data_IF_194730586600
#
_entry.id   IF_194730586600
#
_cell.length_a   1.000
_cell.length_b   1.000
_cell.length_c   1.000
_cell.angle_alpha   90.00
_cell.angle_beta   90.00
_cell.angle_gamma   90.00
#
_symmetry.space_group_name_H-M   'P 1'
#
loop_
_entity.id
_entity.type
_entity.pdbx_description
1 polymer ?
#
# COMPACT_ATOMS: atom_id res chain seq x y z
N UNK A 1 -14.12 1.15 20.29
CA UNK A 1 -14.43 0.64 21.35
C UNK A 1 -13.29 1.15 22.55
N UNK A 2 -13.94 1.02 23.74
CA UNK A 2 -13.47 2.08 24.94
C UNK A 2 -12.62 0.55 25.11
N UNK A 3 -11.65 0.91 26.79
CA UNK A 3 -10.56 -0.38 27.01
C UNK A 3 -11.28 -1.16 27.95
N UNK A 4 -12.64 -1.06 28.79
CA UNK A 4 -13.49 -1.80 29.10
C UNK A 4 -14.75 -2.73 27.83
N UNK A 5 -13.95 -2.34 26.44
CA UNK A 5 -14.93 -2.88 25.80
C UNK A 5 -16.16 -3.06 25.57
N UNK A 6 -16.38 -1.30 25.52
CA UNK A 6 -17.71 -0.59 25.35
C UNK A 6 -17.96 -0.10 24.18
N UNK A 7 -18.67 0.22 23.43
CA UNK A 7 -18.75 1.12 21.76
C UNK A 7 -18.33 2.47 22.29
N UNK A 8 -17.68 3.52 21.80
CA UNK A 8 -17.51 4.48 21.52
C UNK A 8 -18.56 4.98 20.22
N UNK A 9 -19.37 5.59 20.79
CA UNK A 9 -20.60 5.57 19.33
C UNK A 9 -20.29 6.89 18.67
N UNK A 10 -19.54 8.05 19.13
CA UNK A 10 -19.34 9.34 18.30
C UNK A 10 -18.02 8.46 16.97
N UNK A 11 -17.07 7.96 17.52
CA UNK A 11 -16.21 7.16 16.73
C UNK A 11 -16.98 6.65 15.68
N UNK A 12 -17.89 5.64 15.69
CA UNK A 12 -18.92 4.60 15.06
C UNK A 12 -19.20 5.14 14.12
N UNK A 13 -20.36 6.34 14.83
CA UNK A 13 -21.11 7.16 13.93
C UNK A 13 -19.88 7.85 12.82
N UNK A 14 -19.70 8.56 12.54
CA UNK A 14 -18.10 9.11 12.17
C UNK A 14 -17.95 7.97 11.47
N UNK A 15 -17.13 6.84 11.44
CA UNK A 15 -17.16 5.98 10.55
C UNK A 15 -18.29 5.44 9.50
N UNK A 16 -19.33 4.98 10.33
CA UNK A 16 -20.51 5.20 9.37
C UNK A 16 -20.89 5.72 8.43
N UNK A 17 -20.90 6.97 8.66
CA UNK A 17 -21.25 8.60 8.03
C UNK A 17 -20.25 8.79 6.86
N UNK A 18 -18.74 8.72 7.40
CA UNK A 18 -18.15 8.45 6.16
C UNK A 18 -18.25 7.35 5.37
N UNK A 19 -18.08 6.18 5.72
CA UNK A 19 -18.98 4.87 4.51
C UNK A 19 -19.80 5.60 3.80
N UNK A 20 -21.25 5.86 4.45
CA UNK A 20 -22.24 5.79 3.73
C UNK A 20 -21.92 7.70 2.68
N UNK A 21 -20.99 8.53 3.02
CA UNK A 21 -20.72 9.68 2.01
C UNK A 21 -19.66 9.28 0.83
N UNK A 22 -18.79 7.81 0.81
CA UNK A 22 -17.98 7.43 0.49
C UNK A 22 -17.97 6.09 0.25
N UNK A 23 -19.45 5.43 -0.63
CA UNK A 23 -19.88 4.24 -0.73
C UNK A 23 -18.49 3.69 -1.53
N UNK A 24 -18.40 4.36 -2.49
CA UNK A 24 -17.06 3.54 -3.57
C UNK A 24 -15.83 3.77 -2.81
N UNK A 25 -15.71 4.20 -1.68
CA UNK A 25 -14.50 4.28 -0.51
C UNK A 25 -13.64 3.09 -0.57
N UNK A 26 -12.18 2.73 -0.40
CA UNK A 26 -11.55 1.67 -0.47
C UNK A 26 -11.85 1.21 1.11
N UNK A 27 -12.38 -0.45 1.04
CA UNK A 27 -11.89 -0.83 2.48
C UNK A 27 -10.42 -0.04 2.75
N UNK A 28 -9.41 -0.24 2.74
CA UNK A 28 -8.31 -0.30 3.32
C UNK A 28 -8.78 1.50 3.55
N UNK A 29 -9.03 2.49 3.33
CA UNK A 29 -9.05 3.37 3.74
C UNK A 29 -9.73 3.41 5.48
N UNK A 30 -11.15 2.83 5.21
CA UNK A 30 -11.88 2.61 6.51
C UNK A 30 -11.16 1.71 7.68
N UNK A 31 -10.53 0.81 7.16
CA UNK A 31 -9.73 0.27 8.36
C UNK A 31 -7.96 1.01 8.63
N UNK A 32 -8.22 1.85 7.64
CA UNK A 32 -6.72 3.23 8.14
C UNK A 32 -7.40 4.07 9.31
N UNK A 33 -8.76 4.32 9.05
CA UNK A 33 -9.54 5.22 9.93
C UNK A 33 -10.29 4.76 11.57
N UNK A 34 -10.41 3.29 11.23
CA UNK A 34 -10.98 2.91 12.33
C UNK A 34 -9.67 2.77 13.42
N UNK A 35 -8.63 2.48 13.07
CA UNK A 35 -7.54 2.30 13.78
C UNK A 35 -6.88 3.62 14.14
N UNK A 36 -7.11 5.11 13.14
CA UNK A 36 -6.81 5.59 13.65
C UNK A 36 -7.57 6.68 15.09
N UNK A 37 -9.32 6.34 14.79
CA UNK A 37 -10.02 6.47 16.22
C UNK A 37 -9.68 5.58 17.04
N UNK A 38 -9.14 4.02 16.85
CA UNK A 38 -8.88 3.59 18.01
C UNK A 38 -7.72 3.99 19.33
N UNK A 39 -7.06 4.80 18.51
CA UNK A 39 -5.45 5.48 19.26
C UNK A 39 -6.29 6.86 19.49
N UNK A 40 -7.23 7.52 18.87
CA UNK A 40 -7.66 8.81 19.73
C UNK A 40 -8.85 8.64 20.72
N UNK A 41 -9.53 7.21 20.73
CA UNK A 41 -10.16 6.88 21.67
C UNK A 41 -9.65 6.64 23.18
N UNK A 42 -8.54 5.64 23.25
CA UNK A 42 -7.12 5.55 24.07
C UNK A 42 -6.28 6.21 24.51
N UNK A 43 -6.60 7.88 23.40
CA UNK A 43 -6.09 9.25 24.25
C UNK A 43 -6.86 9.76 24.81
N UNK A 44 -7.87 9.98 24.55
CA UNK A 44 -9.34 10.31 25.24
C UNK A 44 -9.35 9.45 26.70
N UNK A 45 -9.49 8.38 26.87
CA UNK A 45 -9.33 8.12 27.74
C UNK A 45 -7.95 7.70 29.12
N UNK A 46 -6.93 8.10 28.77
CA UNK A 46 -6.09 8.44 29.32
C UNK A 46 -5.76 9.61 29.88
N UNK A 47 -6.76 10.84 29.15
CA UNK A 47 -6.89 12.41 29.58
C UNK A 47 -8.02 11.98 30.35
N UNK A 48 -8.52 11.57 30.56
CA UNK A 48 -10.03 11.17 31.17
C UNK A 48 -10.94 12.22 30.28
N UNK A 49 -11.13 12.20 29.14
CA UNK A 49 -11.74 13.17 28.43
C UNK A 49 -12.67 12.51 27.52
N UNK A 50 -13.90 13.07 27.26
CA UNK A 50 -14.59 13.23 25.71
C UNK A 50 -14.38 13.86 24.77
N UNK A 51 -15.25 13.18 23.80
CA UNK A 51 -15.27 14.10 22.53
C UNK A 51 -15.54 15.26 22.84
N UNK A 52 -16.71 15.64 23.51
CA UNK A 52 -17.28 17.32 23.80
C UNK A 52 -16.56 17.95 24.77
N UNK A 53 -15.60 17.70 25.61
CA UNK A 53 -14.66 18.07 26.51
C UNK A 53 -13.03 18.61 26.35
N UNK A 54 -13.06 18.30 24.58
CA UNK A 54 -11.40 17.88 24.52
C UNK A 54 -11.02 19.71 24.49
N UNK A 55 -10.00 20.18 24.82
CA UNK A 55 -9.18 21.37 24.72
C UNK A 55 -8.10 20.98 23.78
N UNK A 56 -7.83 22.54 23.25
CA UNK A 56 -6.27 23.10 22.79
C UNK A 56 -5.09 21.93 23.38
N UNK A 57 -5.09 22.11 24.89
CA UNK A 57 -4.11 21.38 25.61
C UNK A 57 -3.74 20.39 25.66
N UNK A 58 -5.13 19.54 25.58
CA UNK A 58 -5.42 18.12 25.42
C UNK A 58 -4.59 17.93 24.15
N UNK A 59 -4.94 18.79 23.18
CA UNK A 59 -4.00 18.22 21.27
C UNK A 59 -2.73 18.81 21.29
N UNK A 60 -2.21 19.58 22.97
CA UNK A 60 -0.88 19.73 22.56
C UNK A 60 -0.66 18.45 23.49
N UNK A 61 -1.15 17.38 23.73
CA UNK A 61 -0.71 16.24 25.18
C UNK A 61 -0.78 15.12 24.08
N UNK A 62 -1.56 15.21 23.27
CA UNK A 62 -1.93 13.78 21.63
C UNK A 62 -0.48 13.79 21.74
N UNK A 63 0.82 14.09 20.95
CA UNK A 63 1.52 14.04 20.19
C UNK A 63 2.91 13.05 21.07
N UNK A 64 3.24 13.82 22.69
CA UNK A 64 3.42 12.83 23.61
C UNK A 64 3.22 11.63 23.75
N UNK A 65 2.00 11.46 24.57
CA UNK A 65 1.27 9.98 24.17
C UNK A 65 1.26 9.23 23.71
N UNK A 66 0.83 9.79 22.09
CA UNK A 66 1.19 9.04 20.53
C UNK A 66 2.79 8.68 20.62
N UNK A 67 4.06 8.99 20.93
CA UNK A 67 4.91 9.17 20.67
C UNK A 67 5.48 8.39 22.03
N UNK A 68 5.07 7.77 23.33
CA UNK A 68 5.37 6.96 24.25
C UNK A 68 5.06 5.57 23.45
N UNK A 69 5.79 4.88 23.58
CA UNK A 69 6.33 3.13 23.18
C UNK A 69 5.24 2.45 23.92
N UNK A 70 4.92 2.76 25.41
CA UNK A 70 4.17 1.91 26.20
C UNK A 70 2.68 1.89 25.63
N UNK A 71 2.06 3.38 25.17
CA UNK A 71 0.70 3.48 25.06
C UNK A 71 0.70 2.89 23.20
N UNK A 72 1.25 2.13 22.68
CA UNK A 72 1.28 1.26 21.42
C UNK A 72 1.18 -0.34 21.90
N UNK A 73 0.03 -0.52 21.28
CA UNK A 73 -0.35 -1.95 21.26
C UNK A 73 1.03 -2.50 19.77
N UNK A 74 1.71 -1.91 19.81
CA UNK A 74 2.92 -3.02 18.87
C UNK A 74 4.28 -2.86 19.27
N UNK A 75 4.02 -2.32 20.61
CA UNK A 75 5.47 -1.77 21.12
C UNK A 75 6.30 -0.73 20.11
N UNK A 76 5.99 -0.35 19.62
CA UNK A 76 6.63 0.51 18.70
C UNK A 76 5.78 2.42 18.59
N UNK A 77 6.51 3.52 18.95
CA UNK A 77 6.16 4.88 19.09
C UNK A 77 5.74 5.24 17.62
N UNK A 78 4.83 5.73 17.63
CA UNK A 78 4.41 6.91 16.38
C UNK A 78 5.30 7.59 15.59
N UNK A 79 5.30 7.81 14.44
CA UNK A 79 6.50 8.69 14.09
C UNK A 79 5.49 10.07 13.82
N UNK A 80 6.18 11.01 13.92
CA UNK A 80 5.58 12.54 13.26
C UNK A 80 4.57 13.00 12.22
N UNK A 81 4.70 11.28 11.08
CA UNK A 81 3.81 11.71 10.39
C UNK A 81 2.18 10.46 10.78
N UNK A 82 2.26 9.94 11.32
CA UNK A 82 1.69 8.89 11.93
C UNK A 82 0.88 9.41 13.00
N UNK A 83 1.91 10.45 13.85
CA UNK A 83 1.46 11.40 14.65
C UNK A 83 0.11 12.67 14.43
N UNK A 84 0.94 13.55 13.32
CA UNK A 84 -0.05 14.08 12.66
C UNK A 84 -1.32 13.62 11.64
N UNK A 85 -1.01 12.77 10.70
CA UNK A 85 -2.28 11.97 10.32
C UNK A 85 -3.42 11.13 11.56
N UNK A 86 -2.83 11.19 12.89
CA UNK A 86 -3.88 11.12 13.45
C UNK A 86 -4.29 12.01 14.18
N UNK A 87 -3.93 12.77 14.18
CA UNK A 87 -4.32 14.67 14.95
C UNK A 87 -5.25 14.94 14.06
N UNK A 88 -4.87 14.93 12.62
CA UNK A 88 -5.70 15.32 11.57
C UNK A 88 -6.95 14.51 11.36
N UNK A 89 -7.25 13.62 11.94
CA UNK A 89 -8.43 12.37 12.05
C UNK A 89 -9.24 13.36 13.16
N UNK A 90 -8.57 13.77 14.62
CA UNK A 90 -9.26 14.04 15.93
C UNK A 90 -9.60 15.20 15.37
N UNK A 91 -9.20 16.23 14.72
CA UNK A 91 -9.84 17.32 14.14
C UNK A 91 -11.20 17.45 13.35
N UNK A 92 -10.71 16.05 12.16
CA UNK A 92 -12.10 16.09 11.26
C UNK A 92 -13.52 15.41 11.90
N UNK A 93 -12.95 14.35 13.14
CA UNK A 93 -14.42 14.08 13.98
C UNK A 93 -14.50 14.88 14.97
N UNK A 94 -14.03 15.84 15.28
CA UNK A 94 -14.81 17.38 16.29
C UNK A 94 -15.38 18.14 15.36
N UNK A 95 -14.71 18.41 14.07
CA UNK A 95 -15.71 19.30 13.42
C UNK A 95 -16.60 18.63 13.27
N UNK A 96 -17.17 17.45 12.91
CA UNK A 96 -18.10 16.37 11.92
C UNK A 96 -19.05 16.22 12.91
N UNK A 97 -18.82 16.19 14.35
CA UNK A 97 -19.57 15.57 15.51
C UNK A 97 -20.21 17.33 15.92
N UNK A 98 -19.55 18.48 15.91
CA UNK A 98 -20.24 19.63 16.30
C UNK A 98 -21.10 19.77 14.95
N UNK A 99 -20.81 19.58 13.52
CA UNK A 99 -21.67 20.12 13.00
C UNK A 99 -22.80 19.23 12.76
N UNK A 100 -23.30 17.64 13.26
CA UNK A 100 -23.87 17.11 13.96
C UNK A 100 -24.67 17.83 15.17
N UNK A 101 -24.31 18.46 16.04
CA UNK A 101 -24.78 19.43 17.18
C UNK A 101 -24.64 18.25 18.20
N UNK A 102 -23.25 17.42 18.31
CA UNK A 102 -22.74 16.38 19.23
C UNK A 102 -22.09 17.66 20.03
N UNK A 103 -21.66 18.64 19.70
CA UNK A 103 -20.40 19.62 20.41
C UNK A 103 -20.81 21.15 20.14
N UNK A 104 -21.16 21.54 21.11
CA UNK A 104 -21.44 22.92 21.19
C UNK A 104 -20.50 23.84 20.06
N UNK A 105 -21.02 24.41 19.42
CA UNK A 105 -20.66 24.98 18.37
C UNK A 105 -19.68 26.49 18.76
N UNK A 106 -19.82 26.31 19.67
CA UNK A 106 -18.67 27.82 20.55
C UNK A 106 -17.62 26.91 20.66
N UNK A 107 -17.57 25.58 21.20
CA UNK A 107 -16.37 25.10 21.27
C UNK A 107 -15.56 24.74 20.42
N UNK A 108 -15.80 24.91 19.29
CA UNK A 108 -14.51 24.87 18.29
C UNK A 108 -14.53 26.07 17.69
N UNK A 109 -13.62 26.82 16.82
CA UNK A 109 -13.38 28.38 16.55
C UNK A 109 -12.77 27.86 14.90
N UNK A 110 -12.77 28.13 14.17
CA UNK A 110 -11.98 28.99 12.96
C UNK A 110 -11.43 30.22 13.01
N UNK A 111 -11.49 30.82 14.01
CA UNK A 111 -10.36 31.79 13.98
C UNK A 111 -10.18 32.09 15.35
N UNK A 112 -8.56 32.20 14.73
CA UNK A 112 -7.52 31.67 16.31
C UNK A 112 -7.24 33.14 16.78
N UNK A 113 -8.31 33.92 17.12
CA UNK A 113 -9.08 35.79 17.68
C UNK A 113 -10.08 35.15 18.63
N UNK A 114 -11.01 33.81 18.59
CA UNK A 114 -12.00 33.73 19.26
C UNK A 114 -11.66 32.58 20.69
N UNK A 115 -11.97 33.21 21.49
CA UNK A 115 -11.60 32.48 22.60
C UNK A 115 -12.84 30.88 22.27
N UNK A 116 -12.11 30.05 22.06
CA UNK A 116 -12.83 28.89 22.12
C UNK A 116 -12.38 27.31 22.69
N UNK A 117 -12.66 26.23 22.88
CA UNK A 117 -11.97 25.58 24.13
C UNK A 117 -11.05 24.72 22.82
N UNK A 118 -11.27 24.49 21.51
CA UNK A 118 -10.40 24.45 20.14
C UNK A 118 -10.33 25.22 19.19
N UNK A 119 -8.74 25.46 18.41
CA UNK A 119 -8.69 26.36 17.45
C UNK A 119 -8.15 25.66 16.63
N UNK A 120 -9.13 25.50 15.32
CA UNK A 120 -8.79 24.86 14.37
C UNK A 120 -8.60 26.35 12.98
N UNK A 121 -7.47 26.05 12.51
CA UNK A 121 -6.90 26.84 11.25
C UNK A 121 -7.44 26.06 9.86
N UNK A 122 -8.07 26.52 8.78
CA UNK A 122 -8.11 26.06 7.79
C UNK A 122 -7.36 26.46 6.76
N UNK A 123 -6.30 25.33 6.66
CA UNK A 123 -4.89 25.51 5.22
C UNK A 123 -5.29 24.69 4.08
N UNK A 124 -4.57 25.20 2.87
CA UNK A 124 -4.67 24.55 1.68
C UNK A 124 -3.08 24.63 1.07
N UNK A 125 -3.04 23.61 0.53
CA UNK A 125 -1.78 22.83 -0.20
C UNK A 125 -2.15 22.09 -1.48
N UNK A 126 -1.48 22.56 -2.39
CA UNK A 126 -1.16 21.83 -3.85
C UNK A 126 -0.19 20.83 -3.75
N UNK A 127 -0.82 19.17 -3.59
CA UNK A 127 0.35 18.17 -3.78
C UNK A 127 1.14 18.55 -4.84
N UNK A 128 2.67 18.19 -4.53
CA UNK A 128 3.27 18.01 -5.61
C UNK A 128 3.12 16.89 -6.87
N UNK A 129 3.11 17.60 -8.08
CA UNK A 129 2.22 17.01 -9.09
C UNK A 129 0.83 16.85 -9.30
N UNK A 130 0.16 17.83 -8.94
CA UNK A 130 -0.98 17.92 -8.63
C UNK A 130 -1.13 19.49 -9.10
N UNK A 131 -2.49 18.97 -9.90
CA UNK A 131 -3.29 21.09 -10.25
C UNK A 131 -4.25 20.94 -9.45
N UNK A 132 -4.95 20.16 -8.63
CA UNK A 132 -5.75 19.97 -7.42
C UNK A 132 -5.56 20.59 -5.95
N UNK A 133 -5.87 22.00 -5.44
CA UNK A 133 -5.59 22.59 -4.47
C UNK A 133 -6.45 21.43 -3.27
N UNK A 134 -6.00 21.44 -1.81
CA UNK A 134 -6.73 20.46 -1.57
C UNK A 134 -6.77 21.25 0.04
N UNK A 135 -7.99 21.10 0.35
CA UNK A 135 -7.90 21.71 1.82
C UNK A 135 -7.73 20.95 3.10
N UNK A 136 -7.38 21.62 4.25
CA UNK A 136 -7.22 20.49 5.37
C UNK A 136 -7.31 21.43 7.11
N UNK A 137 -7.54 20.80 8.04
CA UNK A 137 -7.58 21.45 9.47
C UNK A 137 -6.41 21.44 9.91
N UNK A 138 -5.50 22.35 10.18
CA UNK A 138 -4.52 22.55 10.93
C UNK A 138 -4.21 23.12 12.48
N UNK A 139 -3.64 22.22 13.60
CA UNK A 139 -3.65 22.90 14.70
C UNK A 139 -2.12 23.35 14.70
N UNK A 140 -1.73 23.78 15.66
CA UNK A 140 -0.19 24.00 16.14
C UNK A 140 0.15 22.95 16.66
N UNK A 141 -0.37 22.22 17.43
CA UNK A 141 -0.22 21.05 17.98
C UNK A 141 0.88 19.91 16.96
N UNK A 142 0.69 20.10 15.89
CA UNK A 142 1.42 19.32 14.10
C UNK A 142 2.57 19.31 14.54
N UNK A 143 3.54 18.00 14.11
CA UNK A 143 4.81 17.84 14.47
C UNK A 143 5.38 18.36 13.16
N UNK A 144 6.60 18.86 12.96
CA UNK A 144 7.71 18.59 11.76
C UNK A 144 7.43 17.34 11.38
N UNK A 145 7.10 17.48 10.02
CA UNK A 145 7.31 16.46 8.82
C UNK A 145 8.84 15.81 8.77
N UNK A 146 9.16 14.36 8.84
CA UNK A 146 9.78 14.20 8.45
C UNK A 146 10.14 13.85 6.84
N UNK A 147 11.01 14.19 6.42
CA UNK A 147 12.06 14.33 5.09
C UNK A 147 12.03 12.64 4.57
N UNK A 148 10.81 12.72 3.17
CA UNK A 148 10.91 11.71 2.54
C UNK A 148 12.06 11.26 2.27
N UNK A 149 12.48 10.35 2.81
CA UNK A 149 13.71 9.47 2.34
C UNK A 149 13.82 8.75 1.14
N UNK A 150 14.76 9.45 0.28
CA UNK A 150 14.88 8.90 -1.08
C UNK A 150 15.22 7.25 -1.49
N UNK A 151 13.76 6.43 -1.70
CA UNK A 151 14.49 5.39 -1.97
C UNK A 151 14.90 4.72 -3.43
N UNK A 152 16.15 4.39 -3.24
CA UNK A 152 16.83 3.88 -4.48
C UNK A 152 16.11 2.71 -4.98
N UNK A 153 16.26 2.54 -6.46
CA UNK A 153 15.92 1.06 -6.87
C UNK A 153 16.41 0.27 -6.49
N UNK A 154 15.62 -1.28 -6.57
CA UNK A 154 16.75 -2.11 -6.22
C UNK A 154 17.95 -2.34 -6.66
N UNK A 155 18.61 -2.89 -6.20
CA UNK A 155 20.15 -3.57 -6.66
C UNK A 155 20.13 -4.62 -7.03
N UNK A 156 21.09 -5.03 -7.82
CA UNK A 156 21.23 -6.03 -8.72
C UNK A 156 21.79 -7.41 -7.75
N UNK A 157 22.10 -6.90 -6.39
CA UNK A 157 22.63 -7.61 -5.24
C UNK A 157 21.75 -8.58 -4.54
N UNK A 158 20.79 -7.52 -4.25
CA UNK A 158 19.72 -7.31 -3.32
C UNK A 158 18.62 -8.53 -4.31
N UNK A 159 18.50 -8.36 -5.45
CA UNK A 159 17.29 -9.31 -5.98
C UNK A 159 18.15 -11.03 -6.51
N UNK A 160 19.12 -11.03 -6.56
CA UNK A 160 20.25 -12.26 -6.99
C UNK A 160 20.44 -13.22 -5.28
N UNK A 161 20.04 -12.49 -4.76
CA UNK A 161 20.10 -12.75 -2.88
C UNK A 161 18.57 -12.92 -2.77
N UNK A 162 17.66 -12.40 -3.44
CA UNK A 162 16.02 -13.42 -3.41
C UNK A 162 15.67 -14.28 -4.12
N UNK A 163 16.24 -14.36 -5.10
CA UNK A 163 17.10 -15.71 -6.04
C UNK A 163 16.89 -16.80 -5.28
N UNK A 164 17.92 -16.54 -4.48
CA UNK A 164 19.03 -17.68 -4.42
C UNK A 164 18.35 -18.19 -2.79
N UNK A 165 17.78 -17.20 -2.02
CA UNK A 165 17.63 -17.68 -0.47
C UNK A 165 16.49 -18.22 -0.79
N UNK A 166 15.18 -18.40 -1.57
CA UNK A 166 14.14 -18.76 -1.44
C UNK A 166 14.55 -20.33 -1.49
N UNK A 167 15.45 -21.08 -2.06
CA UNK A 167 16.25 -22.51 -2.11
C UNK A 167 16.08 -23.03 -0.53
N UNK A 168 17.00 -22.21 0.65
CA UNK A 168 17.21 -21.94 1.83
C UNK A 168 15.48 -22.01 2.63
N UNK A 169 15.03 -20.62 2.03
CA UNK A 169 13.23 -20.36 2.73
C UNK A 169 12.71 -21.82 2.76
N UNK A 170 12.26 -22.49 1.72
CA UNK A 170 11.70 -23.93 1.51
C UNK A 170 12.09 -24.98 0.83
N UNK A 171 11.61 -25.59 1.46
CA UNK A 171 12.05 -27.73 0.36
C UNK A 171 10.98 -27.66 -0.90
N UNK A 172 9.33 -26.42 -0.48
CA UNK A 172 8.86 -26.87 -1.51
C UNK A 172 8.74 -26.23 -3.16
N UNK A 173 8.69 -27.08 -3.76
CA UNK A 173 9.27 -27.06 -4.97
C UNK A 173 8.07 -25.97 -5.35
N UNK A 174 6.91 -26.48 -5.58
CA UNK A 174 6.30 -25.34 -6.19
C UNK A 174 6.28 -24.13 -5.83
N UNK A 175 6.37 -23.65 -4.54
CA UNK A 175 6.66 -22.44 -3.78
C UNK A 175 8.10 -22.03 -4.81
N UNK A 176 8.79 -22.89 -4.71
CA UNK A 176 10.02 -22.08 -5.49
C UNK A 176 10.02 -21.87 -6.99
N UNK A 177 9.27 -22.69 -7.25
CA UNK A 177 9.14 -22.13 -9.01
C UNK A 177 8.36 -21.00 -9.33
N UNK A 178 6.90 -21.02 -8.46
CA UNK A 178 6.01 -19.95 -8.30
C UNK A 178 6.67 -18.33 -7.61
N UNK A 179 7.82 -18.61 -6.62
CA UNK A 179 8.49 -17.54 -6.50
C UNK A 179 9.02 -16.91 -7.53
N UNK A 180 9.98 -17.45 -7.70
CA UNK A 180 11.07 -17.13 -9.20
C UNK A 180 10.15 -16.64 -10.24
N UNK A 181 8.95 -17.08 -10.79
CA UNK A 181 8.12 -16.59 -11.59
C UNK A 181 7.39 -15.77 -11.11
N UNK A 182 6.76 -14.76 -10.11
CA UNK A 182 6.86 -13.79 -9.19
C UNK A 182 7.23 -12.87 -9.24
N UNK A 183 8.60 -12.97 -8.70
CA UNK A 183 10.01 -12.13 -9.00
C UNK A 183 10.27 -11.16 -10.11
N UNK A 184 10.92 -12.44 -11.04
CA UNK A 184 10.42 -11.92 -12.62
C UNK A 184 9.19 -11.21 -13.15
N UNK A 185 8.19 -11.84 -12.58
CA UNK A 185 7.03 -10.96 -13.37
C UNK A 185 6.51 -9.42 -12.78
N UNK A 186 7.63 -9.10 -11.49
CA UNK A 186 7.97 -8.06 -10.56
C UNK A 186 9.00 -6.96 -11.49
N UNK A 187 10.11 -7.91 -11.72
CA UNK A 187 11.10 -7.14 -12.51
C UNK A 187 10.79 -6.54 -13.77
N UNK A 188 10.29 -7.69 -14.42
CA UNK A 188 10.17 -7.66 -16.11
C UNK A 188 9.35 -6.73 -16.49
N UNK A 189 8.30 -6.59 -15.59
CA UNK A 189 7.09 -5.34 -15.83
C UNK A 189 7.29 -4.59 -15.13
N UNK A 190 7.38 -4.46 -14.20
CA UNK A 190 7.63 -3.49 -13.57
C UNK A 190 6.24 -3.34 -12.76
N UNK A 191 5.28 -4.27 -12.89
CA UNK A 191 3.66 -3.88 -12.29
C UNK A 191 3.43 -4.03 -10.97
N UNK A 192 2.56 -3.45 -10.14
CA UNK A 192 2.29 -3.33 -9.04
C UNK A 192 1.74 -4.91 -8.73
N UNK A 193 2.25 -5.10 -7.18
CA UNK A 193 1.88 -6.08 -6.45
C UNK A 193 0.25 -6.78 -7.15
N UNK A 194 -0.67 -6.03 -6.66
CA UNK A 194 -2.47 -5.91 -7.47
C UNK A 194 -2.17 -6.29 -8.63
N UNK A 195 -1.52 -6.05 -9.27
CA UNK A 195 -1.62 -6.12 -10.91
C UNK A 195 -0.94 -7.67 -11.31
N UNK A 196 0.34 -8.10 -10.84
CA UNK A 196 0.56 -9.35 -10.84
C UNK A 196 -0.77 -10.36 -10.34
N UNK A 197 -0.53 -10.34 -9.39
CA UNK A 197 -2.04 -11.21 -8.44
C UNK A 197 -3.42 -11.45 -9.92
N UNK A 198 -3.69 -10.23 -10.37
CA UNK A 198 -4.78 -10.04 -11.46
C UNK A 198 -4.09 -10.76 -12.89
N UNK A 199 -2.90 -11.49 -12.97
CA UNK A 199 -2.85 -11.87 -14.29
C UNK A 199 -3.19 -13.24 -14.68
N UNK A 200 -3.65 -13.50 -15.49
CA UNK A 200 -4.43 -14.29 -16.22
C UNK A 200 -4.48 -15.91 -16.95
N UNK A 201 -3.96 -16.40 -16.94
CA UNK A 201 -2.94 -17.70 -17.57
C UNK A 201 -3.69 -17.49 -19.56
N UNK A 202 -5.07 -16.98 -19.72
CA UNK A 202 -5.27 -16.52 -21.09
C UNK A 202 -4.47 -15.50 -21.61
N UNK A 203 -4.08 -15.01 -20.70
CA UNK A 203 -3.05 -13.65 -20.85
C UNK A 203 -1.41 -14.35 -21.63
N UNK A 204 -1.16 -15.22 -20.71
CA UNK A 204 0.27 -16.16 -20.76
C UNK A 204 0.02 -16.90 -21.92
N UNK A 205 -0.98 -17.58 -22.31
CA UNK A 205 -1.10 -18.45 -23.37
C UNK A 205 -1.03 -17.48 -24.80
N UNK A 206 -2.20 -16.32 -24.60
CA UNK A 206 -1.80 -15.47 -25.60
C UNK A 206 -0.43 -15.30 -25.88
N UNK A 207 0.40 -14.48 -25.01
CA UNK A 207 2.33 -14.41 -25.29
C UNK A 207 3.17 -15.29 -25.49
N UNK A 208 2.27 -16.76 -25.48
CA UNK A 208 2.82 -18.44 -26.10
C UNK A 208 2.29 -18.35 -27.39
N UNK A 209 1.68 -18.00 -27.78
CA UNK A 209 0.77 -17.59 -29.13
C UNK A 209 1.70 -16.87 -30.54
N UNK A 210 2.02 -15.29 -29.24
CA UNK A 210 2.33 -14.41 -30.23
C UNK A 210 4.30 -15.26 -30.30
N UNK A 211 4.90 -15.47 -29.65
CA UNK A 211 6.11 -16.78 -30.23
C UNK A 211 6.16 -17.19 -31.05
N UNK A 212 4.52 -18.14 -31.34
CA UNK A 212 4.96 -19.19 -32.03
C UNK A 212 4.62 -18.24 -33.69
N UNK A 213 4.27 -17.01 -33.73
CA UNK A 213 4.30 -16.46 -34.77
C UNK A 213 5.75 -15.33 -34.70
N UNK A 214 6.66 -15.70 -34.29
CA UNK A 214 7.74 -14.90 -34.40
C UNK A 214 7.58 -13.29 -33.95
N UNK A 215 6.76 -13.26 -33.06
CA UNK A 215 6.47 -11.89 -33.00
C UNK A 215 6.82 -11.68 -31.24
N UNK A 216 7.18 -10.07 -30.66
CA UNK A 216 7.51 -10.00 -29.37
C UNK A 216 6.34 -9.94 -28.63
N UNK A 217 6.06 -10.69 -27.58
CA UNK A 217 5.15 -11.22 -26.29
C UNK A 217 5.33 -9.98 -25.77
N UNK A 218 3.77 -9.64 -25.58
CA UNK A 218 3.23 -8.61 -24.82
C UNK A 218 2.58 -9.12 -23.48
N UNK A 219 2.82 -8.75 -22.64
CA UNK A 219 2.20 -9.10 -21.35
C UNK A 219 1.03 -8.03 -21.06
N UNK A 220 -0.12 -8.79 -20.95
CA UNK A 220 -1.51 -7.78 -20.53
C UNK A 220 -1.54 -7.46 -19.15
N UNK A 221 -1.92 -6.50 -18.35
CA UNK A 221 -1.88 -6.41 -16.99
C UNK A 221 -2.98 -4.89 -16.87
N UNK A 222 -3.95 -4.88 -16.10
CA UNK A 222 -4.70 -4.52 -15.77
C UNK A 222 -4.71 -4.05 -14.28
N UNK A 223 -4.55 -2.06 -14.77
CA UNK A 223 -4.16 -1.22 -13.98
C UNK A 223 -5.22 -1.88 -12.58
N UNK A 224 -5.01 -1.30 -11.39
CA UNK A 224 -5.48 -1.88 -10.18
C UNK A 224 -5.60 -0.89 -9.72
N UNK A 225 -5.08 0.47 -9.75
CA UNK A 225 -4.97 1.78 -8.88
C UNK A 225 -4.92 3.09 -9.47
N UNK A 226 -5.37 4.15 -9.53
CA UNK A 226 -4.89 5.76 -9.79
C UNK A 226 -6.41 6.08 -11.00
N UNK A 227 -6.15 6.85 -11.81
CA UNK A 227 -7.14 7.56 -13.07
C UNK A 227 -7.62 5.85 -13.91
N UNK A 228 -6.34 5.32 -14.11
CA UNK A 228 -6.21 4.19 -15.10
C UNK A 228 -6.79 2.87 -14.60
N UNK A 229 -7.21 2.91 -12.96
CA UNK A 229 -7.57 1.55 -12.67
C UNK A 229 -9.02 1.51 -13.57
N UNK A 230 -8.67 -0.04 -13.73
CA UNK A 230 -9.84 -0.90 -14.92
C UNK A 230 -9.52 -1.27 -16.19
N UNK A 231 -8.36 0.20 -16.98
CA UNK A 231 -7.74 -0.29 -17.89
C UNK A 231 -6.76 -1.51 -18.13
N UNK A 232 -6.96 -1.88 -18.60
CA UNK A 232 -5.30 -2.69 -19.56
C UNK A 232 -4.13 -2.20 -20.19
N UNK A 233 -3.34 -2.55 -20.09
CA UNK A 233 -2.13 -2.00 -20.74
C UNK A 233 -1.05 -3.90 -21.09
N UNK A 234 -0.63 -3.63 -22.39
CA UNK A 234 0.67 -4.07 -22.99
C UNK A 234 2.04 -4.18 -22.98
N UNK A 235 2.25 -4.92 -22.17
CA UNK A 235 4.09 -4.69 -21.81
C UNK A 235 4.92 -5.82 -22.10
N UNK A 236 5.67 -5.58 -22.96
CA UNK A 236 6.79 -6.20 -23.78
C UNK A 236 7.60 -6.94 -22.48
N UNK A 237 7.61 -8.54 -23.29
CA UNK A 237 8.67 -9.22 -22.11
C UNK A 237 9.51 -9.88 -22.49
N UNK A 238 10.76 -10.36 -21.83
CA UNK A 238 11.27 -11.27 -22.89
C UNK A 238 11.03 -12.81 -23.22
N UNK A 239 11.02 -13.90 -24.51
CA UNK A 239 10.83 -15.13 -24.67
C UNK A 239 10.63 -15.83 -23.46
N UNK A 240 12.17 -15.79 -23.35
CA UNK A 240 12.33 -16.61 -21.86
C UNK A 240 11.31 -17.20 -20.64
N UNK A 241 11.17 -15.80 -20.12
CA UNK A 241 10.05 -15.65 -19.24
C UNK A 241 8.63 -15.90 -19.94
N UNK A 242 8.01 -15.76 -20.77
CA UNK A 242 7.04 -16.48 -20.98
C UNK A 242 6.92 -18.12 -21.77
N UNK A 243 8.45 -18.40 -21.43
CA UNK A 243 8.42 -20.02 -21.89
C UNK A 243 8.56 -20.66 -20.18
N UNK A 244 9.09 -19.59 -19.30
CA UNK A 244 9.19 -19.94 -17.79
C UNK A 244 7.61 -20.00 -17.55
N UNK A 245 6.93 -19.07 -17.51
CA UNK A 245 5.79 -19.13 -17.47
C UNK A 245 5.04 -20.27 -17.82
N UNK A 246 4.63 -20.71 -19.10
CA UNK A 246 4.42 -21.92 -19.72
C UNK A 246 4.69 -22.79 -19.08
N UNK A 247 5.95 -23.06 -18.35
CA UNK A 247 6.21 -24.61 -17.58
C UNK A 247 6.01 -24.65 -16.20
N UNK A 248 5.35 -23.42 -15.74
CA UNK A 248 5.11 -23.24 -14.58
C UNK A 248 3.63 -23.53 -14.51
N UNK A 249 2.75 -23.15 -15.91
CA UNK A 249 1.56 -23.46 -15.89
C UNK A 249 1.18 -25.17 -16.01
N UNK A 250 2.34 -25.55 -16.94
CA UNK A 250 2.20 -26.90 -17.33
C UNK A 250 2.28 -27.95 -16.27
N UNK A 251 3.71 -28.23 -15.34
CA UNK A 251 4.08 -28.84 -14.56
C UNK A 251 3.77 -28.42 -13.55
N UNK A 252 2.94 -27.25 -13.03
CA UNK A 252 3.17 -27.20 -11.51
C UNK A 252 1.36 -26.33 -11.35
N UNK A 253 1.16 -25.55 -11.82
CA UNK A 253 -0.12 -24.75 -11.60
C UNK A 253 -0.98 -25.70 -11.72
N UNK A 254 -1.39 -26.08 -12.95
CA UNK A 254 -2.19 -27.14 -13.45
C UNK A 254 -2.88 -28.21 -12.96
N UNK A 255 -1.74 -29.22 -12.43
CA UNK A 255 -1.74 -30.44 -11.59
C UNK A 255 -2.06 -30.20 -10.17
N UNK A 256 -2.09 -28.94 -9.55
CA UNK A 256 -2.72 -28.69 -8.39
C UNK A 256 -4.02 -28.23 -8.32
N UNK A 257 -4.42 -27.57 -9.85
CA UNK A 257 -5.92 -27.51 -9.62
C UNK A 257 -6.71 -28.70 -10.11
N UNK A 258 -6.43 -29.41 -10.90
CA UNK A 258 -6.87 -30.69 -11.45
C UNK A 258 -7.09 -31.69 -9.93
N UNK A 259 -5.85 -31.22 -9.23
CA UNK A 259 -5.67 -32.23 -8.57
C UNK A 259 -7.08 -31.85 -7.43
N UNK A 260 -7.53 -30.66 -7.15
CA UNK A 260 -8.39 -30.56 -6.42
C UNK A 260 -9.86 -29.66 -6.81
N UNK A 261 -10.09 -30.24 -8.04
CA UNK A 261 -11.41 -29.92 -8.64
C UNK A 261 -11.53 -28.28 -8.27
N UNK A 262 -10.10 -27.53 -8.75
CA UNK A 262 -10.52 -26.40 -8.63
C UNK A 262 -10.25 -25.67 -10.28
N UNK A 263 -11.52 -24.77 -10.60
CA UNK A 263 -11.15 -23.91 -11.84
C UNK A 263 -11.58 -22.58 -11.15
N UNK A 264 -10.39 -22.09 -12.29
CA UNK A 264 -10.04 -20.37 -12.47
C UNK A 264 -8.95 -20.09 -13.16
N UNK A 265 -8.96 -18.84 -13.74
CA UNK A 265 -8.07 -18.43 -14.90
C UNK A 265 -6.94 -17.51 -14.51
N UNK A 266 -6.57 -17.57 -13.08
CA UNK A 266 -5.66 -16.51 -12.52
C UNK A 266 -4.35 -17.49 -12.50
N UNK A 267 -3.18 -16.67 -13.05
CA UNK A 267 -2.01 -17.18 -12.77
C UNK A 267 -1.11 -18.03 -11.82
N UNK A 268 -1.37 -17.06 -10.88
CA UNK A 268 -0.95 -17.44 -9.55
C UNK A 268 -1.63 -17.85 -8.26
N UNK A 269 -1.30 -18.98 -7.89
CA UNK A 269 -2.23 -19.93 -7.18
C UNK A 269 -1.38 -20.48 -5.34
N UNK A 270 -2.20 -20.52 -4.86
CA UNK A 270 -1.90 -21.05 -3.51
C UNK A 270 -1.17 -22.84 -3.76
N UNK A 271 -1.24 -23.36 -2.78
CA UNK A 271 -0.39 -24.71 -2.49
C UNK A 271 -1.46 -25.27 -2.64
N UNK A 272 -2.72 -25.11 -2.38
CA UNK A 272 -4.15 -25.47 -2.45
C UNK A 272 -5.07 -25.18 -3.75
N UNK A 273 -4.27 -24.48 -4.15
CA UNK A 273 -4.88 -24.33 -5.86
C UNK A 273 -5.79 -22.69 -5.70
N UNK A 274 -5.87 -22.14 -5.10
CA UNK A 274 -6.80 -20.84 -4.66
C UNK A 274 -6.07 -19.75 -5.33
N UNK A 275 -6.45 -18.82 -5.92
CA UNK A 275 -5.94 -17.32 -6.08
C UNK A 275 -5.25 -16.89 -5.75
N UNK A 276 -3.94 -16.81 -5.30
CA UNK A 276 -3.13 -16.40 -4.79
C UNK A 276 -3.18 -14.57 -4.39
N UNK A 277 -3.93 -14.06 -3.57
CA UNK A 277 -4.44 -12.67 -3.21
C UNK A 277 -2.88 -11.59 -3.54
N UNK A 278 -3.22 -10.32 -3.69
CA UNK A 278 -2.11 -9.70 -3.61
C UNK A 278 -1.17 -8.86 -2.14
N UNK A 279 -2.22 -9.17 -1.10
CA UNK A 279 -1.46 -9.19 0.37
C UNK A 279 -0.82 -10.37 0.46
N UNK A 280 -1.12 -11.91 0.08
CA UNK A 280 -0.04 -12.85 0.32
C UNK A 280 1.53 -12.62 -0.58
N UNK A 281 0.87 -12.08 -1.59
CA UNK A 281 2.11 -11.92 -2.51
C UNK A 281 2.96 -11.10 -1.64
N UNK A 282 2.37 -10.04 -0.99
CA UNK A 282 3.35 -9.19 -0.25
C UNK A 282 4.32 -9.64 1.02
N UNK A 283 3.25 -10.56 1.89
CA UNK A 283 3.59 -11.04 2.75
C UNK A 283 4.82 -12.38 2.34
N UNK A 284 4.27 -12.89 1.54
CA UNK A 284 5.39 -13.91 1.24
C UNK A 284 6.40 -13.27 0.50
N UNK A 285 7.09 -11.88 -0.09
CA UNK A 285 7.77 -11.13 -0.46
C UNK A 285 8.45 -10.18 1.23
N UNK A 286 7.77 -10.10 1.73
CA UNK A 286 8.00 -9.84 3.24
C UNK A 286 8.85 -10.94 3.84
N UNK A 287 8.51 -12.31 3.49
CA UNK A 287 9.21 -13.36 4.46
C UNK A 287 10.17 -13.98 3.97
N UNK A 288 10.51 -13.99 2.82
CA UNK A 288 11.94 -14.48 2.48
C UNK A 288 12.72 -13.09 2.03
N UNK A 289 12.35 -12.34 2.14
CA UNK A 289 13.40 -10.63 2.60
C UNK A 289 14.04 -10.75 3.57
N UNK A 290 13.07 -10.88 4.76
CA UNK A 290 13.10 -11.28 6.12
C UNK A 290 14.44 -12.39 6.86
N UNK A 291 13.95 -13.42 6.06
CA UNK A 291 14.96 -14.67 5.94
C UNK A 291 16.06 -14.49 5.43
N UNK A 292 16.14 -13.95 3.95
CA UNK A 292 17.45 -13.24 3.72
C UNK A 292 18.21 -12.27 4.27
N UNK A 293 17.94 -11.66 5.31
CA UNK A 293 18.45 -10.37 5.90
C UNK A 293 18.14 -8.84 5.29
N UNK A 294 17.54 -8.57 4.78
CA UNK A 294 17.44 -7.56 3.99
C UNK A 294 16.56 -6.62 4.50
N UNK A 295 16.70 -5.61 4.80
CA UNK A 295 15.58 -4.29 5.51
C UNK A 295 14.90 -4.09 4.24
N UNK A 296 13.64 -3.98 4.75
CA UNK A 296 12.95 -2.86 3.87
C UNK A 296 13.32 -1.25 2.70
N UNK A 297 13.84 -0.70 3.13
CA UNK A 297 15.06 -0.25 2.45
C UNK A 297 15.67 -0.67 1.37
N UNK A 298 15.72 -1.65 1.76
CA UNK A 298 17.02 -2.42 0.42
C UNK A 298 15.85 -3.44 -0.66
N UNK A 299 14.93 -4.03 0.02
CA UNK A 299 13.96 -5.02 -1.18
C UNK A 299 12.82 -4.77 -0.56
N UNK A 300 11.72 -4.36 -1.67
CA UNK A 300 10.43 -4.28 -1.46
C UNK A 300 10.19 -4.36 -3.11
N UNK A 301 8.36 -5.00 -3.28
CA UNK A 301 8.06 -4.98 -4.21
C UNK A 301 8.05 -3.71 -5.76
N UNK A 302 8.03 -2.52 -4.30
CA UNK A 302 7.63 -1.10 -4.78
C UNK A 302 9.34 -0.67 -5.74
N UNK A 303 10.36 -1.15 -5.29
CA UNK A 303 11.61 -0.83 -5.66
C UNK A 303 11.86 -2.05 -6.52
N UNK A 304 11.62 -2.77 -6.86
CA UNK A 304 11.44 -3.52 -8.33
C UNK A 304 10.66 -2.98 -9.32
N UNK A 305 9.76 -2.18 -9.33
CA UNK A 305 8.60 -1.28 -9.99
C UNK A 305 9.95 0.13 -10.26
N UNK A 306 10.59 0.64 -9.66
CA UNK A 306 11.29 2.30 -9.52
C UNK A 306 12.71 1.11 -10.42
N UNK A 307 13.50 -0.04 -10.30
CA UNK A 307 14.23 -0.49 -11.20
C UNK A 307 13.82 -0.45 -12.61
N UNK A 308 12.51 -1.12 -12.89
CA UNK A 308 12.04 -1.08 -13.73
C UNK A 308 11.58 0.16 -14.63
N UNK A 309 11.42 1.09 -14.21
CA UNK A 309 11.52 2.56 -14.61
C UNK A 309 12.37 3.28 -15.12
N UNK A 310 13.47 3.07 -13.57
CA UNK A 310 15.43 3.69 -14.28
C UNK A 310 15.47 3.14 -15.14
N UNK A 311 15.53 1.74 -15.44
CA UNK A 311 15.95 0.76 -16.95
C UNK A 311 15.59 1.59 -18.02
N UNK A 312 14.29 1.21 -17.92
CA UNK A 312 13.25 1.92 -19.11
C UNK A 312 13.73 3.73 -19.64
N UNK A 313 14.10 4.30 -18.38
CA UNK A 313 14.41 6.08 -18.75
C UNK A 313 16.04 6.02 -19.31
N UNK A 314 16.65 5.37 -18.84
CA UNK A 314 17.83 5.20 -19.28
C UNK A 314 17.96 4.61 -20.58
N UNK A 315 17.44 3.71 -20.96
CA UNK A 315 17.53 3.40 -22.21
C UNK A 315 17.20 4.39 -23.24
N UNK A 316 15.96 5.01 -22.77
CA UNK A 316 15.62 5.95 -24.10
C UNK A 316 16.36 7.71 -23.99
N UNK A 317 16.82 7.51 -22.91
CA UNK A 317 17.60 8.37 -23.12
C UNK A 317 19.02 7.95 -23.74
N UNK A 318 19.81 7.08 -23.78
CA UNK A 318 20.78 6.59 -24.46
C UNK A 318 20.67 6.67 -25.80
N UNK A 319 18.62 6.37 -26.29
CA UNK A 319 18.68 6.04 -27.54
C UNK A 319 18.28 7.67 -28.30
N UNK A 320 18.03 8.32 -27.32
CA UNK A 320 17.98 10.01 -27.51
C UNK A 320 19.24 10.64 -27.85
N UNK A 321 20.38 10.18 -27.13
CA UNK A 321 21.86 10.66 -27.37
C UNK A 321 22.30 10.25 -28.53
N UNK A 322 21.91 8.67 -29.45
CA UNK A 322 22.74 8.58 -30.27
C UNK A 322 23.76 7.43 -30.21
N UNK A 323 23.50 6.79 -28.90
CA UNK A 323 24.25 5.67 -28.52
C UNK A 323 23.33 4.65 -28.08
N UNK A 324 23.02 3.43 -28.69
CA UNK A 324 22.23 2.51 -28.67
C UNK A 324 22.86 1.73 -27.97
N UNK A 325 22.69 1.37 -26.48
CA UNK A 325 23.52 0.36 -25.57
C UNK A 325 22.63 -0.80 -26.18
N UNK A 326 23.84 -2.25 -26.37
CA UNK A 326 22.99 -3.13 -27.06
C UNK A 326 22.77 -3.89 -25.68
N UNK A 327 22.10 -4.03 -25.09
CA UNK A 327 21.99 -5.28 -24.05
C UNK A 327 20.72 -6.19 -24.60
N UNK A 328 20.96 -7.30 -25.02
CA UNK A 328 20.59 -8.89 -25.56
C UNK A 328 19.11 -8.80 -24.09
N UNK A 329 18.29 -9.08 -24.79
CA UNK A 329 17.11 -9.53 -23.70
C UNK A 329 17.55 -10.78 -22.09
#
# INVERSE_FOLDING_TARGET
MHSDGTVCWEATDYLLFYHFENPSGTKSTLEKYARQLSRIVAFLEYSSRWFDDITDDDLFDLPSFLQDSKNSGSGQASDNNQVNEILTRLLKVLVDLSARGYIDADKISFNPMVRADVNIEMRAFVPKGSKVKREYYYHPARLSTKNAQKRRPISDAALNTLHSKIYEFTENRFTRVRWANLLQALELTGARVSEVAKIHVVDVKRCLNEIEYEKQPRLKLTTTKGKNAGKSRLVPVPIEFVKELGDYLKYYRNPILKKNGIDHDYLFVTTRGNRLRAKRISDHFREVRCFAGLRKSDASPHLCRNRFITLHVKERLASLKGNRPVITP
#
